data_IF_788972855516
#
_entry.id   IF_788972855516
#
_cell.length_a   1.000
_cell.length_b   1.000
_cell.length_c   1.000
_cell.angle_alpha   90.00
_cell.angle_beta   90.00
_cell.angle_gamma   90.00
#
_symmetry.space_group_name_H-M   'P 1'
#
loop_
_entity.id
_entity.type
_entity.pdbx_description
1 polymer ?
#
# COMPACT_ATOMS: atom_id res chain seq x y z
N UNK A 1 -8.70 33.26 -3.00
CA UNK A 1 -8.92 32.10 -2.88
C UNK A 1 -9.76 31.94 -1.60
N UNK A 2 -10.73 31.49 -1.94
CA UNK A 2 -11.79 31.78 -0.69
C UNK A 2 -11.23 30.58 0.69
N UNK A 3 -12.50 30.92 1.72
CA UNK A 3 -11.92 30.32 2.55
C UNK A 3 -12.77 29.38 2.85
N UNK A 4 -13.77 29.36 1.87
CA UNK A 4 -14.87 28.00 2.22
C UNK A 4 -13.81 27.10 1.37
N UNK A 5 -13.02 27.53 -0.08
CA UNK A 5 -12.59 26.21 -0.66
C UNK A 5 -11.68 25.61 0.21
N UNK A 6 -11.03 26.12 1.15
CA UNK A 6 -9.66 25.91 1.92
C UNK A 6 -10.54 24.87 3.20
N UNK A 7 -11.51 24.87 3.63
CA UNK A 7 -12.51 24.14 4.39
C UNK A 7 -12.78 22.80 4.28
N UNK A 8 -13.36 22.91 2.52
CA UNK A 8 -13.44 21.64 1.78
C UNK A 8 -12.68 20.88 1.68
N UNK A 9 -11.11 21.39 0.91
CA UNK A 9 -10.39 20.87 0.76
C UNK A 9 -9.16 20.31 1.82
N UNK A 10 -9.58 20.84 3.04
CA UNK A 10 -9.05 19.95 4.08
C UNK A 10 -10.00 18.70 5.07
N UNK A 11 -11.59 19.19 4.56
CA UNK A 11 -12.19 18.06 4.73
C UNK A 11 -11.99 16.60 3.94
N UNK A 12 -11.86 16.74 2.92
CA UNK A 12 -11.31 16.26 1.60
C UNK A 12 -10.04 15.26 2.33
N UNK A 13 -8.90 15.89 2.89
CA UNK A 13 -7.95 15.28 2.60
C UNK A 13 -7.89 14.71 4.21
N UNK A 14 -8.32 15.36 4.94
CA UNK A 14 -8.88 14.22 6.00
C UNK A 14 -9.39 12.78 6.06
N UNK A 15 -10.61 12.91 4.94
CA UNK A 15 -11.00 11.63 4.96
C UNK A 15 -10.30 10.71 3.83
N UNK A 16 -9.79 11.15 3.05
CA UNK A 16 -8.40 10.36 2.44
C UNK A 16 -7.23 9.61 3.13
N UNK A 17 -6.92 10.41 4.63
CA UNK A 17 -6.31 10.35 5.22
C UNK A 17 -7.06 9.41 6.37
N UNK A 18 -8.12 8.99 6.62
CA UNK A 18 -8.96 8.32 7.02
C UNK A 18 -9.46 6.70 6.88
N UNK A 19 -9.42 7.00 5.29
CA UNK A 19 -9.64 6.03 4.39
C UNK A 19 -8.26 4.80 4.22
N UNK A 20 -7.38 5.75 4.20
CA UNK A 20 -5.62 4.73 4.00
C UNK A 20 -5.92 4.33 5.57
N UNK A 21 -5.77 5.13 6.35
CA UNK A 21 -5.41 4.10 8.07
C UNK A 21 -6.65 2.69 8.18
N UNK A 22 -7.94 3.32 7.70
CA UNK A 22 -8.78 2.44 7.75
C UNK A 22 -8.28 1.11 7.01
N UNK A 23 -7.67 1.19 5.68
CA UNK A 23 -7.63 -0.06 5.13
C UNK A 23 -5.93 -0.70 5.88
N UNK A 24 -4.94 0.37 5.91
CA UNK A 24 -4.39 -0.05 7.25
C UNK A 24 -4.47 -0.96 8.21
N UNK A 25 -5.60 -1.13 9.04
CA UNK A 25 -5.74 -1.44 9.99
C UNK A 25 -6.92 -2.66 9.28
N UNK A 26 -7.40 -3.02 8.30
CA UNK A 26 -8.37 -3.83 7.93
C UNK A 26 -6.83 -4.84 7.79
N UNK A 27 -5.71 -4.35 6.63
CA UNK A 27 -4.62 -5.23 6.81
C UNK A 27 -4.09 -6.08 7.87
N UNK A 28 -4.07 -5.22 8.81
CA UNK A 28 -3.30 -6.17 10.02
C UNK A 28 -4.42 -6.55 10.49
N UNK A 29 -5.14 -6.59 10.70
CA UNK A 29 -6.33 -7.61 11.28
C UNK A 29 -6.16 -9.04 10.35
N UNK A 30 -7.01 -8.95 8.94
CA UNK A 30 -6.09 -10.05 7.59
C UNK A 30 -5.02 -10.76 7.76
N UNK A 31 -4.09 -10.00 8.39
CA UNK A 31 -2.43 -10.40 8.58
C UNK A 31 -2.37 -11.10 10.06
N UNK A 32 -3.28 -10.85 10.70
CA UNK A 32 -3.61 -11.27 12.36
C UNK A 32 -4.26 -12.74 12.32
N UNK A 33 -5.50 -12.93 11.61
CA UNK A 33 -6.56 -13.78 11.15
C UNK A 33 -5.44 -15.48 10.66
N UNK A 34 -4.29 -14.48 9.53
CA UNK A 34 -3.81 -15.72 9.07
C UNK A 34 -2.19 -16.20 9.79
N UNK A 35 -2.11 -16.05 11.06
CA UNK A 35 -0.85 -15.79 12.18
C UNK A 35 -1.51 -16.04 13.26
N UNK A 36 -2.65 -17.13 14.01
CA UNK A 36 -3.14 -16.72 14.93
C UNK A 36 -2.30 -17.29 16.20
N UNK A 37 -1.24 -17.70 16.22
CA UNK A 37 -0.08 -17.92 17.10
C UNK A 37 0.60 -16.87 16.94
N UNK A 38 1.12 -15.64 16.47
CA UNK A 38 1.71 -15.10 16.78
C UNK A 38 0.85 -13.88 17.44
N UNK A 39 2.09 -12.95 18.65
CA UNK A 39 1.42 -11.72 18.89
C UNK A 39 0.45 -10.59 18.15
N UNK A 40 -1.01 -10.28 17.71
CA UNK A 40 -1.24 -9.27 16.63
C UNK A 40 -0.33 -7.87 16.86
N UNK A 41 0.12 -7.58 17.40
CA UNK A 41 0.83 -6.21 17.44
C UNK A 41 2.09 -6.56 16.14
N UNK A 42 2.50 -7.81 15.95
CA UNK A 42 3.20 -8.44 14.90
C UNK A 42 2.90 -8.26 13.42
N UNK A 43 1.85 -8.54 13.37
CA UNK A 43 0.79 -8.36 12.16
C UNK A 43 0.84 -6.59 11.25
N UNK A 44 0.01 -5.91 12.89
CA UNK A 44 0.01 -4.79 13.13
C UNK A 44 1.54 -4.07 12.19
N UNK A 45 2.70 -4.37 12.85
CA UNK A 45 3.73 -3.52 12.80
C UNK A 45 4.06 -4.31 11.02
N UNK A 46 4.07 -5.43 10.74
CA UNK A 46 4.19 -5.84 8.98
C UNK A 46 3.58 -5.06 7.98
N UNK A 47 1.92 -4.73 8.58
CA UNK A 47 1.13 -4.16 7.53
C UNK A 47 1.64 -2.87 7.70
N UNK A 48 2.44 -2.40 9.03
CA UNK A 48 2.39 -0.71 8.84
C UNK A 48 3.56 -0.61 7.72
N UNK A 49 4.97 -1.79 7.70
CA UNK A 49 5.92 -1.82 6.82
C UNK A 49 5.35 -2.23 5.54
N UNK A 50 4.35 -2.98 5.20
CA UNK A 50 3.98 -3.03 3.97
C UNK A 50 3.71 -1.77 3.51
N UNK A 51 2.75 -0.92 3.71
CA UNK A 51 2.49 0.59 3.60
C UNK A 51 3.53 1.24 3.20
N UNK A 52 4.50 1.62 4.47
CA UNK A 52 5.77 1.88 4.46
C UNK A 52 6.69 1.92 3.31
N UNK A 53 6.44 0.32 2.82
CA UNK A 53 7.22 0.30 1.46
C UNK A 53 6.47 0.60 0.18
N UNK A 54 4.96 -0.01 0.39
CA UNK A 54 4.51 0.63 -0.80
C UNK A 54 4.11 1.87 -1.41
N UNK A 55 4.74 2.87 -0.29
CA UNK A 55 4.83 4.06 -0.08
C UNK A 55 5.86 4.84 -0.89
N UNK A 56 7.23 3.70 -0.84
CA UNK A 56 8.18 4.12 -1.52
C UNK A 56 8.18 3.78 -3.31
N UNK A 57 7.70 2.75 -2.98
CA UNK A 57 7.25 2.39 -4.47
C UNK A 57 6.51 3.38 -5.40
N UNK A 58 5.30 3.45 -4.61
CA UNK A 58 4.48 4.75 -5.27
C UNK A 58 5.48 6.26 -5.68
N UNK A 59 6.11 6.22 -4.63
CA UNK A 59 6.87 7.96 -5.24
C UNK A 59 7.79 7.93 -6.37
N UNK A 60 8.51 6.41 -6.31
CA UNK A 60 9.22 6.06 -7.27
C UNK A 60 8.46 5.69 -8.78
N UNK A 61 7.01 5.40 -8.68
CA UNK A 61 6.15 5.70 -9.85
C UNK A 61 5.72 6.62 -9.92
N UNK A 62 5.50 8.10 -9.46
CA UNK A 62 5.22 9.09 -9.66
C UNK A 62 6.20 9.99 -10.28
N UNK A 63 8.05 9.69 -9.75
CA UNK A 63 9.18 10.12 -10.17
C UNK A 63 9.03 9.89 -11.60
N UNK A 64 8.73 8.37 -12.21
CA UNK A 64 9.10 7.86 -13.35
C UNK A 64 8.01 8.33 -14.08
N UNK A 65 6.98 8.65 -13.94
CA UNK A 65 5.51 9.82 -14.85
C UNK A 65 6.18 10.56 -15.53
N UNK A 66 6.67 11.59 -13.96
CA UNK A 66 7.30 12.89 -14.47
C UNK A 66 8.18 13.52 -15.13
N UNK A 67 9.80 12.41 -14.73
CA UNK A 67 10.77 12.53 -15.28
C UNK A 67 11.99 11.57 -15.78
N UNK A 68 11.16 10.14 -15.74
CA UNK A 68 12.34 8.95 -15.32
C UNK A 68 12.79 8.70 -14.92
N UNK A 69 12.84 7.07 -14.43
CA UNK A 69 14.08 6.79 -13.37
C UNK A 69 15.78 6.91 -14.17
N UNK A 70 16.58 6.86 -12.66
CA UNK A 70 17.92 6.20 -12.70
C UNK A 70 17.93 5.03 -13.15
N UNK A 71 19.28 4.37 -13.15
CA UNK A 71 19.54 2.73 -12.65
C UNK A 71 19.42 2.45 -10.90
N UNK A 72 19.92 3.26 -10.32
CA UNK A 72 19.75 3.59 -8.98
C UNK A 72 18.17 3.12 -8.60
N UNK A 73 17.73 4.30 -9.07
CA UNK A 73 16.04 4.08 -8.83
C UNK A 73 15.98 2.83 -9.46
N UNK A 74 16.01 2.10 -10.43
CA UNK A 74 15.19 1.01 -10.97
C UNK A 74 15.34 -0.30 -9.95
N UNK A 75 17.11 -0.21 -9.34
CA UNK A 75 17.52 -1.14 -8.38
C UNK A 75 16.77 -1.08 -6.99
N UNK A 76 16.52 0.43 -6.71
CA UNK A 76 15.73 0.36 -5.52
C UNK A 76 14.47 0.07 -5.40
N UNK A 77 13.73 0.04 -6.86
CA UNK A 77 12.22 -0.06 -7.02
C UNK A 77 12.55 -2.09 -6.91
N UNK A 78 13.28 -2.51 -7.41
CA UNK A 78 13.13 -4.10 -7.21
C UNK A 78 13.39 -4.43 -6.06
N UNK A 79 14.10 -3.66 -5.24
CA UNK A 79 14.63 -3.96 -3.96
C UNK A 79 13.52 -3.80 -2.65
N UNK A 80 12.65 -2.69 -3.18
CA UNK A 80 11.61 -2.81 -2.48
C UNK A 80 10.37 -3.81 -2.93
N UNK A 81 10.59 -4.33 -3.99
CA UNK A 81 9.65 -5.16 -5.15
C UNK A 81 9.99 -6.75 -4.11
N UNK A 82 11.23 -6.77 -4.20
CA UNK A 82 11.72 -8.04 -3.41
C UNK A 82 10.78 -7.78 -2.21
N UNK A 83 11.18 -6.88 -0.78
CA UNK A 83 11.10 -6.97 0.41
C UNK A 83 9.38 -6.96 0.48
N UNK A 84 8.29 -6.09 -0.14
CA UNK A 84 7.23 -6.36 0.09
C UNK A 84 6.77 -7.92 -0.42
N UNK A 85 7.01 -8.89 -1.40
CA UNK A 85 6.63 -9.83 -1.83
C UNK A 85 7.21 -10.90 -0.64
N UNK A 86 8.46 -10.42 0.47
CA UNK A 86 8.97 -11.06 0.84
C UNK A 86 7.66 -11.36 2.22
N UNK A 87 7.30 -10.50 3.11
CA UNK A 87 6.66 -9.82 3.64
C UNK A 87 5.24 -10.22 3.39
N UNK A 88 4.96 -10.12 2.66
CA UNK A 88 3.17 -10.56 2.09
C UNK A 88 3.11 -12.01 1.81
N UNK A 89 4.73 -12.59 1.55
CA UNK A 89 4.61 -14.43 1.45
C UNK A 89 4.63 -14.68 3.09
N UNK A 90 5.05 -14.07 3.80
CA UNK A 90 5.06 -15.13 4.95
C UNK A 90 3.32 -15.27 5.63
N UNK A 91 2.50 -14.37 5.32
CA UNK A 91 1.46 -14.28 5.04
C UNK A 91 0.52 -15.54 3.70
N UNK A 92 1.14 -16.24 3.35
CA UNK A 92 0.87 -16.83 1.95
C UNK A 92 -0.25 -15.79 1.34
N UNK A 93 0.12 -14.25 1.31
CA UNK A 93 -0.12 -13.41 0.08
C UNK A 93 0.92 -13.13 -0.82
N UNK A 94 0.11 -12.72 -2.31
CA UNK A 94 0.99 -12.45 -3.15
C UNK A 94 0.76 -10.89 -3.45
N UNK A 95 2.09 -10.23 -3.90
CA UNK A 95 1.86 -8.64 -4.23
C UNK A 95 2.37 -8.75 -6.02
N UNK A 96 1.54 -7.69 -5.98
CA UNK A 96 1.69 -7.34 -7.27
C UNK A 96 2.04 -5.24 -7.61
N UNK A 97 3.15 -5.03 -7.91
CA UNK A 97 3.83 -3.60 -8.33
C UNK A 97 3.04 -3.14 -10.17
N UNK A 98 2.23 -2.36 -9.91
CA UNK A 98 1.83 -1.36 -10.97
C UNK A 98 2.61 -0.47 -11.17
N UNK A 99 2.79 0.18 -12.36
CA UNK A 99 3.45 1.51 -13.51
C UNK A 99 2.47 2.95 -12.98
N UNK A 100 0.96 2.74 -12.91
CA UNK A 100 -0.15 3.87 -12.58
C UNK A 100 -0.42 4.30 -11.19
N UNK A 101 0.58 5.53 -11.03
CA UNK A 101 0.41 6.60 -9.71
C UNK A 101 -0.97 6.75 -9.38
N UNK A 102 -1.81 6.95 -10.47
CA UNK A 102 -3.19 7.37 -9.97
C UNK A 102 -3.69 6.21 -9.50
N UNK A 103 -3.32 5.45 -9.22
CA UNK A 103 -4.22 4.34 -8.00
C UNK A 103 -3.04 3.77 -6.80
N UNK A 104 -3.32 2.24 -6.73
CA UNK A 104 -2.50 1.48 -5.79
C UNK A 104 -1.91 1.26 -6.25
N UNK A 105 -0.29 1.38 -6.63
CA UNK A 105 0.82 0.93 -7.06
C UNK A 105 1.51 -0.27 -6.13
N UNK A 106 1.02 -0.58 -5.34
CA UNK A 106 0.89 -1.94 -4.89
C UNK A 106 -0.59 -2.67 -4.44
N UNK A 107 -0.85 -3.68 -5.02
CA UNK A 107 -1.67 -4.18 -4.54
C UNK A 107 -1.59 -5.86 -4.23
N UNK A 108 -1.76 -5.93 -3.48
CA UNK A 108 -2.20 -7.59 -2.50
C UNK A 108 -3.40 -8.36 -2.89
N UNK A 109 -2.72 -10.00 -3.04
CA UNK A 109 -4.02 -10.98 -3.91
C UNK A 109 -3.82 -11.76 -2.29
N UNK A 110 -4.86 -12.38 -1.93
CA UNK A 110 -5.02 -13.50 -1.40
C UNK A 110 -6.59 -13.70 -0.84
N UNK A 111 -7.11 -14.92 0.05
CA UNK A 111 -8.25 -14.92 0.31
C UNK A 111 -8.28 -13.60 1.31
N UNK A 112 -9.29 -13.14 1.79
CA UNK A 112 -9.80 -12.65 3.17
C UNK A 112 -9.06 -10.91 2.93
N UNK A 113 -9.05 -10.69 1.87
CA UNK A 113 -8.60 -9.67 1.19
C UNK A 113 -9.79 -9.04 0.34
N UNK A 114 -9.87 -7.81 0.59
CA UNK A 114 -11.48 -7.49 0.01
C UNK A 114 -10.59 -7.50 -2.00
N UNK A 115 -11.72 -7.70 -2.59
CA UNK A 115 -11.17 -7.82 -4.15
C UNK A 115 -12.44 -6.71 -4.67
N UNK A 116 -11.88 -5.64 -5.40
CA UNK A 116 -13.04 -5.14 -6.27
C UNK A 116 -13.10 -5.99 -7.56
N UNK A 117 -14.48 -5.78 -8.53
CA UNK A 117 -15.28 -6.87 -9.00
C UNK A 117 -14.55 -6.81 -10.59
N UNK A 118 -13.17 -6.17 -10.37
CA UNK A 118 -12.89 -6.33 -11.78
C UNK A 118 -10.71 -6.56 -11.76
N UNK A 119 -10.98 -7.89 -10.39
CA UNK A 119 -9.85 -8.42 -10.20
C UNK A 119 -8.61 -7.84 -9.23
N UNK A 120 -8.98 -6.76 -9.34
CA UNK A 120 -8.13 -5.57 -8.55
C UNK A 120 -7.55 -6.35 -6.64
N UNK A 121 -6.56 -6.43 -6.96
CA UNK A 121 -6.32 -6.71 -5.45
C UNK A 121 -6.49 -5.86 -4.51
N UNK A 122 -6.30 -6.02 -2.88
CA UNK A 122 -6.38 -4.93 -2.00
C UNK A 122 -5.12 -3.92 -1.81
N UNK A 123 -5.61 -2.82 -2.45
CA UNK A 123 -4.54 -1.29 -2.16
C UNK A 123 -3.59 -1.30 -0.90
N UNK A 124 -2.17 -1.33 -1.26
CA UNK A 124 -1.29 -0.77 -0.33
C UNK A 124 -0.73 0.13 -1.01
N UNK A 125 -0.78 1.62 -0.51
CA UNK A 125 -0.29 3.30 -0.72
C UNK A 125 -0.77 3.32 -2.08
#
# INVERSE_FOLDING_TARGET
MNFHDQTEFRAILRNDRIEKLADQYHLAAVLALRRPTERPYVAALDAAALYGLARQVEALAVKECNVSLTERDERRRERLREKIEIVAGWYGLTAKCYGDPRGYVVRLHGEGLPQNGWGGGFGVA
#
